data_IF_002029824724
#
_entry.id   IF_002029824724
#
_cell.length_a   1.000
_cell.length_b   1.000
_cell.length_c   1.000
_cell.angle_alpha   90.00
_cell.angle_beta   90.00
_cell.angle_gamma   90.00
#
_symmetry.space_group_name_H-M   'P 1'
#
loop_
_entity.id
_entity.type
_entity.pdbx_description
1 polymer ?
#
# COMPACT_ATOMS: atom_id res chain seq x y z
N UNK A 1 3.58 -38.86 18.54
CA UNK A 1 3.69 -38.12 17.18
C UNK A 1 3.43 -37.12 17.08
N UNK A 2 4.19 -35.93 17.54
CA UNK A 2 3.85 -34.58 17.52
C UNK A 2 3.98 -34.10 16.00
N UNK A 3 2.37 -33.07 15.81
CA UNK A 3 1.90 -32.11 14.90
C UNK A 3 2.32 -30.77 15.72
N UNK A 4 3.90 -30.11 15.52
CA UNK A 4 4.33 -29.10 15.23
C UNK A 4 4.15 -28.00 14.39
N UNK A 5 2.77 -27.47 14.49
CA UNK A 5 2.77 -26.10 13.32
C UNK A 5 3.94 -25.56 12.95
N UNK A 6 4.93 -25.25 12.18
CA UNK A 6 5.85 -24.71 12.21
C UNK A 6 5.04 -23.32 11.67
N UNK A 7 5.29 -21.67 12.18
CA UNK A 7 4.83 -20.88 12.07
C UNK A 7 5.31 -20.04 11.36
N UNK A 8 5.30 -20.38 9.75
CA UNK A 8 5.49 -19.80 8.46
C UNK A 8 5.62 -18.47 8.67
N UNK A 9 6.50 -17.47 9.72
CA UNK A 9 7.03 -15.99 9.49
C UNK A 9 7.10 -15.42 7.89
N UNK A 10 6.33 -15.53 7.04
CA UNK A 10 6.34 -15.14 5.90
C UNK A 10 6.84 -13.72 6.44
N UNK A 11 8.26 -13.13 5.62
CA UNK A 11 8.68 -12.13 5.80
C UNK A 11 8.21 -11.29 5.14
N UNK A 12 7.36 -10.98 6.33
CA UNK A 12 6.80 -9.16 5.95
C UNK A 12 7.59 -8.22 4.95
N UNK A 13 7.51 -7.98 3.86
CA UNK A 13 8.25 -6.96 3.33
C UNK A 13 7.69 -5.59 3.58
N UNK A 14 8.62 -4.84 4.77
CA UNK A 14 9.13 -4.26 4.99
C UNK A 14 7.67 -2.85 4.38
N UNK A 15 6.93 -2.26 5.04
CA UNK A 15 5.97 -1.10 4.56
C UNK A 15 6.96 0.02 4.16
N UNK A 16 6.93 0.64 3.11
CA UNK A 16 7.88 2.12 2.77
C UNK A 16 6.62 2.94 2.17
N UNK A 17 7.27 4.32 1.88
CA UNK A 17 6.42 5.21 1.23
C UNK A 17 6.09 4.73 -0.27
N UNK A 18 7.28 4.90 -0.80
CA UNK A 18 7.27 4.21 -2.16
C UNK A 18 6.22 3.09 -2.51
N UNK A 19 6.24 2.30 -1.62
CA UNK A 19 5.34 0.83 -1.58
C UNK A 19 4.16 1.32 -2.07
N UNK A 20 3.82 2.20 -0.64
CA UNK A 20 2.42 2.34 -0.52
C UNK A 20 1.67 3.15 -1.46
N UNK A 21 2.45 4.09 -2.38
CA UNK A 21 2.35 4.77 -3.58
C UNK A 21 2.30 3.84 -4.48
N UNK A 22 2.95 3.25 -5.04
CA UNK A 22 2.98 2.19 -6.20
C UNK A 22 1.94 1.47 -6.06
N UNK A 23 1.04 0.73 -4.46
CA UNK A 23 0.59 0.13 -5.06
C UNK A 23 -0.69 0.90 -4.98
N UNK A 24 -1.31 1.96 -4.47
CA UNK A 24 -2.26 3.18 -4.76
C UNK A 24 -2.31 3.28 -6.31
N UNK A 25 -1.45 3.44 -7.29
CA UNK A 25 -1.36 3.58 -8.52
C UNK A 25 -2.04 2.54 -9.25
N UNK A 26 -1.48 1.15 -8.83
CA UNK A 26 -2.08 -0.10 -9.14
C UNK A 26 -3.36 0.17 -8.70
N UNK A 27 -4.19 0.31 -7.61
CA UNK A 27 -5.83 -0.04 -7.49
C UNK A 27 -6.40 1.35 -8.02
N UNK A 28 -5.55 2.33 -8.45
CA UNK A 28 -6.16 3.36 -9.59
C UNK A 28 -6.55 3.21 -10.54
N UNK A 29 -5.41 2.14 -11.52
CA UNK A 29 -5.39 1.73 -12.62
C UNK A 29 -6.10 0.66 -13.22
N UNK A 30 -6.41 -0.53 -11.93
CA UNK A 30 -7.27 -1.58 -11.96
C UNK A 30 -8.83 -1.36 -12.07
N UNK A 31 -9.03 -0.36 -10.74
CA UNK A 31 -10.52 -0.38 -10.77
C UNK A 31 -10.74 1.07 -10.33
N UNK A 32 -10.17 2.20 -10.74
CA UNK A 32 -9.98 3.73 -11.11
C UNK A 32 -10.05 4.01 -9.48
N UNK A 33 -10.16 5.58 -9.22
CA UNK A 33 -9.62 6.48 -8.06
C UNK A 33 -10.59 6.15 -6.98
N UNK A 34 -11.70 5.93 -7.45
CA UNK A 34 -13.25 5.54 -6.34
C UNK A 34 -12.71 4.95 -5.78
N UNK A 35 -12.06 3.26 -6.08
CA UNK A 35 -11.71 2.53 -5.17
C UNK A 35 -10.77 2.61 -4.50
N UNK A 36 -9.81 3.95 -4.53
CA UNK A 36 -8.80 4.12 -3.81
C UNK A 36 -9.02 4.82 -2.23
N UNK A 37 -8.92 3.69 -1.80
CA UNK A 37 -9.59 4.00 0.14
C UNK A 37 -8.12 3.38 0.93
N UNK A 38 -7.68 3.41 2.14
CA UNK A 38 -6.96 3.12 3.27
C UNK A 38 -7.23 2.01 3.59
N UNK A 39 -8.61 2.05 3.49
CA UNK A 39 -9.06 0.33 3.80
C UNK A 39 -8.44 -0.67 2.66
N UNK A 40 -8.62 -0.21 1.21
CA UNK A 40 -8.42 -1.16 -0.13
C UNK A 40 -6.96 -1.22 -0.29
N UNK A 41 -6.37 -0.39 0.50
CA UNK A 41 -4.91 -0.10 0.38
C UNK A 41 -4.24 -0.95 0.68
N UNK A 42 -4.86 -0.79 2.32
CA UNK A 42 -4.05 -2.05 3.40
C UNK A 42 -4.50 -3.28 3.12
N UNK A 43 -5.70 -4.00 2.43
CA UNK A 43 -5.75 -5.26 2.01
C UNK A 43 -4.88 -5.88 0.95
N UNK A 44 -4.84 -4.43 -0.08
CA UNK A 44 -3.93 -4.64 -0.79
C UNK A 44 -2.09 -4.79 -0.44
N UNK A 45 -2.04 -4.21 0.20
CA UNK A 45 -0.71 -4.43 0.89
C UNK A 45 -0.26 -5.53 1.97
N UNK A 46 -1.43 -6.44 2.52
CA UNK A 46 -1.66 -6.89 3.79
C UNK A 46 -1.09 -6.59 5.32
N UNK A 47 -1.62 -4.99 5.15
CA UNK A 47 -1.56 -4.42 6.51
C UNK A 47 -2.81 -3.56 7.18
N UNK A 48 -2.48 -3.44 7.97
CA UNK A 48 -3.46 -2.23 8.55
C UNK A 48 -3.59 -0.79 7.89
N UNK A 49 -5.01 -0.72 8.51
CA UNK A 49 -4.77 0.78 7.74
C UNK A 49 -3.68 1.88 8.77
N UNK A 50 -3.55 1.42 10.14
CA UNK A 50 -2.78 2.23 10.66
C UNK A 50 -1.75 2.56 10.06
N UNK A 51 -1.62 1.21 10.04
CA UNK A 51 0.47 1.22 9.21
C UNK A 51 0.44 2.03 8.25
N UNK A 52 -0.46 2.49 7.28
CA UNK A 52 -0.46 2.99 6.00
C UNK A 52 -0.12 4.90 6.22
N UNK A 53 -0.88 5.14 7.84
CA UNK A 53 -1.05 6.59 8.21
C UNK A 53 0.74 6.73 9.05
N UNK A 54 1.59 5.93 8.88
CA UNK A 54 2.95 6.05 9.18
C UNK A 54 3.80 6.57 8.23
N UNK A 55 3.30 6.01 6.31
CA UNK A 55 4.06 6.77 5.58
C UNK A 55 2.93 7.81 4.56
N UNK A 56 2.13 7.75 5.18
CA UNK A 56 1.41 9.03 4.63
C UNK A 56 0.64 10.04 5.79
N UNK A 57 0.47 10.97 5.47
CA UNK A 57 -0.36 11.62 6.91
C UNK A 57 -2.23 11.51 6.19
N UNK A 58 -2.67 12.10 5.64
CA UNK A 58 -4.02 11.16 4.90
C UNK A 58 -3.57 11.12 3.60
N UNK A 59 -5.27 10.78 3.32
CA UNK A 59 -5.47 10.81 1.47
C UNK A 59 -5.18 11.64 0.80
N UNK A 60 -5.09 13.03 0.59
CA UNK A 60 -4.71 14.11 0.23
C UNK A 60 -2.97 14.04 -0.01
N UNK A 61 -2.11 13.50 0.89
CA UNK A 61 -1.12 13.29 0.94
C UNK A 61 -0.70 12.35 -0.09
N UNK A 62 -1.46 10.88 0.17
CA UNK A 62 -2.01 10.00 -0.85
C UNK A 62 -1.76 10.28 -2.18
N UNK A 63 -3.00 11.13 -2.86
CA UNK A 63 -2.94 11.20 -3.97
C UNK A 63 -2.06 12.60 -4.36
N UNK A 64 -1.26 13.30 -3.67
CA UNK A 64 -0.27 14.02 -4.19
C UNK A 64 1.00 13.19 -4.42
N UNK A 65 1.31 12.49 -3.43
CA UNK A 65 2.35 11.58 -4.27
C UNK A 65 2.11 10.58 -4.99
N UNK A 66 0.97 10.29 -5.35
CA UNK A 66 0.60 9.25 -6.49
C UNK A 66 1.16 10.84 -7.92
N UNK A 67 0.51 11.84 -7.75
CA UNK A 67 0.59 12.67 -8.65
C UNK A 67 1.87 12.62 -9.16
N UNK A 68 3.06 12.79 -8.29
CA UNK A 68 4.43 12.99 -8.54
C UNK A 68 5.50 12.21 -8.71
N UNK A 69 4.73 10.89 -8.39
CA UNK A 69 5.56 9.67 -9.23
C UNK A 69 4.71 9.98 -10.52
N UNK A 70 3.32 9.67 -11.10
CA UNK A 70 3.27 9.94 -12.13
C UNK A 70 3.37 10.76 -13.33
N UNK A 71 3.95 12.17 -13.03
CA UNK A 71 4.35 12.93 -13.00
C UNK A 71 5.69 12.85 -13.69
N UNK A 72 6.58 12.19 -12.70
CA UNK A 72 7.91 12.50 -12.82
C UNK A 72 8.57 11.33 -13.67
N UNK A 73 7.73 10.11 -13.71
CA UNK A 73 8.03 9.05 -15.05
C UNK A 73 7.74 9.75 -16.19
N UNK A 74 7.64 11.32 -16.51
CA UNK A 74 7.13 11.49 -17.75
C UNK A 74 8.22 12.33 -18.51
N UNK A 75 9.18 12.15 -17.35
CA UNK A 75 10.38 12.81 -18.38
C UNK A 75 11.44 12.39 -19.10
#
# INVERSE_FOLDING_TARGET
>A
MAAEPEPSTQHRTPLTRDRVLRAAIRIADEEGLDALTMRRLGQELGVQAMSLYNHVANKEDLRHGIVEIVLGEVE
#
